data_IF_497474227201
#
_entry.id   IF_497474227201
#
_cell.length_a   1.000
_cell.length_b   1.000
_cell.length_c   1.000
_cell.angle_alpha   90.00
_cell.angle_beta   90.00
_cell.angle_gamma   90.00
#
_symmetry.space_group_name_H-M   'P 1'
#
loop_
_entity.id
_entity.type
_entity.pdbx_description
1 polymer ?
#
# COMPACT_ATOMS: atom_id res chain seq x y z
N UNK A 1 26.35 23.92 18.51
CA UNK A 1 24.81 22.72 18.50
C UNK A 1 24.07 23.42 18.20
N UNK A 2 23.46 24.36 18.79
CA UNK A 2 22.20 25.30 18.68
C UNK A 2 22.07 25.70 17.09
N UNK A 3 23.06 25.88 16.16
CA UNK A 3 23.02 26.31 15.38
C UNK A 3 22.70 24.55 14.09
N UNK A 4 23.16 23.74 14.13
CA UNK A 4 23.25 22.44 13.62
C UNK A 4 21.90 22.16 14.05
N UNK A 5 21.22 22.03 15.70
CA UNK A 5 19.97 21.45 15.79
C UNK A 5 18.85 22.68 15.08
N UNK A 6 18.84 23.59 14.65
CA UNK A 6 18.23 24.87 14.17
C UNK A 6 18.35 24.64 12.68
N UNK A 7 19.17 24.03 12.56
CA UNK A 7 18.91 23.57 10.47
C UNK A 7 18.60 22.48 10.60
N UNK A 8 19.14 21.40 11.35
CA UNK A 8 18.50 20.45 11.32
C UNK A 8 16.92 20.33 11.21
N UNK A 9 16.43 21.18 11.97
CA UNK A 9 15.07 21.37 12.40
C UNK A 9 14.59 21.66 10.79
N UNK A 10 15.03 22.66 10.25
CA UNK A 10 14.20 23.57 8.95
C UNK A 10 14.61 22.10 8.16
N UNK A 11 15.53 21.72 8.19
CA UNK A 11 15.61 20.18 6.47
C UNK A 11 14.78 19.39 6.95
N UNK A 12 14.58 18.73 8.13
CA UNK A 12 13.42 18.07 8.68
C UNK A 12 11.90 18.62 8.46
N UNK A 13 11.44 19.60 8.46
CA UNK A 13 10.74 20.29 8.41
C UNK A 13 9.80 20.41 6.99
N UNK A 14 11.00 20.43 5.84
CA UNK A 14 10.88 20.55 4.57
C UNK A 14 10.45 18.77 3.84
N UNK A 15 10.92 18.42 4.53
CA UNK A 15 11.24 16.65 4.10
C UNK A 15 9.31 16.31 4.10
N UNK A 16 9.60 15.69 3.09
CA UNK A 16 7.98 14.71 2.74
C UNK A 16 8.02 13.91 1.82
N UNK A 17 7.03 12.89 1.94
CA UNK A 17 7.37 11.84 1.33
C UNK A 17 5.44 11.44 0.67
N UNK A 18 5.28 10.77 -0.36
CA UNK A 18 3.99 10.04 -1.15
C UNK A 18 3.10 11.44 -0.54
N UNK A 19 1.29 10.70 -0.79
CA UNK A 19 0.90 12.01 -0.71
C UNK A 19 0.30 12.44 0.76
N UNK A 20 0.99 13.45 1.26
CA UNK A 20 0.92 14.39 2.85
C UNK A 20 1.69 13.79 3.57
N UNK A 21 3.11 13.29 3.27
CA UNK A 21 3.68 12.44 4.20
C UNK A 21 4.81 13.31 4.99
N UNK A 22 4.82 13.02 6.40
CA UNK A 22 5.54 13.98 6.57
C UNK A 22 6.89 13.40 7.81
N UNK A 23 7.77 14.15 8.49
CA UNK A 23 8.16 13.58 9.59
C UNK A 23 8.26 14.72 10.80
N UNK A 24 8.39 14.29 12.25
CA UNK A 24 8.02 15.00 13.44
C UNK A 24 9.32 15.05 14.25
N UNK A 25 9.44 15.84 14.42
CA UNK A 25 10.77 15.46 15.93
C UNK A 25 10.43 16.36 17.23
N UNK A 26 10.33 15.27 18.12
CA UNK A 26 9.92 15.88 19.64
C UNK A 26 11.65 15.65 20.53
N UNK A 27 11.40 16.46 21.80
CA UNK A 27 12.89 16.05 22.54
C UNK A 27 12.43 14.98 22.77
N UNK A 28 13.50 13.97 24.07
CA UNK A 28 12.76 13.02 24.78
C UNK A 28 12.14 13.45 25.92
N UNK A 29 12.26 14.97 26.50
CA UNK A 29 11.43 15.42 27.26
C UNK A 29 10.03 15.93 26.86
N UNK A 30 9.75 15.31 25.61
CA UNK A 30 8.35 16.03 25.00
C UNK A 30 8.27 17.61 24.65
N UNK A 31 9.03 18.13 24.13
CA UNK A 31 9.13 19.48 23.47
C UNK A 31 9.23 19.25 21.86
N UNK A 32 7.82 19.92 21.64
CA UNK A 32 7.49 19.57 19.97
C UNK A 32 8.81 20.28 19.00
N UNK A 33 9.91 20.21 18.47
CA UNK A 33 11.03 20.79 17.67
C UNK A 33 10.26 20.81 15.96
N UNK A 34 9.41 19.98 15.32
CA UNK A 34 9.01 19.76 14.20
C UNK A 34 7.92 19.32 14.14
N UNK A 35 6.91 20.17 13.04
CA UNK A 35 5.26 19.34 13.03
C UNK A 35 4.69 20.30 12.26
N UNK A 36 5.46 19.93 11.02
CA UNK A 36 4.78 20.59 9.78
C UNK A 36 4.70 22.50 10.29
N UNK A 37 5.43 23.12 11.09
CA UNK A 37 5.62 24.46 11.09
C UNK A 37 4.05 24.64 12.17
N UNK A 38 3.49 23.68 12.48
CA UNK A 38 2.39 23.78 13.21
C UNK A 38 2.53 24.90 14.36
N UNK A 39 1.34 24.88 14.88
CA UNK A 39 1.18 25.56 16.63
C UNK A 39 1.75 25.16 18.00
N UNK A 40 2.13 23.54 17.65
CA UNK A 40 2.53 22.38 18.59
C UNK A 40 4.46 23.23 18.68
N UNK A 41 4.77 23.43 17.69
CA UNK A 41 6.41 23.68 17.34
C UNK A 41 6.70 24.99 18.97
N UNK A 42 7.83 23.98 19.66
CA UNK A 42 8.44 24.59 20.80
C UNK A 42 7.48 24.58 22.09
N UNK A 43 6.44 23.99 22.05
CA UNK A 43 5.34 23.68 23.00
C UNK A 43 5.46 22.19 23.76
N UNK A 44 6.04 21.88 25.23
CA UNK A 44 5.86 20.94 25.82
C UNK A 44 4.51 19.54 25.35
N UNK A 45 4.54 18.66 24.90
CA UNK A 45 3.08 17.80 24.70
C UNK A 45 3.62 16.88 25.04
N UNK A 46 4.24 16.15 26.10
CA UNK A 46 4.53 14.61 27.02
C UNK A 46 3.27 14.51 26.75
N UNK A 47 2.42 15.04 27.65
CA UNK A 47 0.99 14.66 28.46
C UNK A 47 0.19 14.66 27.49
N UNK A 48 0.36 14.88 26.52
CA UNK A 48 -1.13 15.00 25.19
C UNK A 48 -1.60 13.48 24.95
N UNK A 49 -2.93 13.20 25.21
CA UNK A 49 -3.40 12.29 24.57
C UNK A 49 -4.29 12.35 23.28
N UNK A 50 -4.26 11.28 22.64
CA UNK A 50 -4.94 11.49 21.27
C UNK A 50 -6.48 11.35 22.11
N UNK A 51 -7.90 11.14 20.58
CA UNK A 51 -9.32 11.01 20.94
C UNK A 51 -9.49 9.97 21.85
N UNK A 52 -9.01 8.96 21.80
CA UNK A 52 -9.47 7.55 22.95
C UNK A 52 -8.68 7.44 24.01
N UNK A 53 -8.26 8.69 24.50
CA UNK A 53 -6.58 8.82 25.99
C UNK A 53 -6.30 8.23 25.97
N UNK A 54 -5.17 7.73 24.87
CA UNK A 54 -4.14 7.07 24.95
C UNK A 54 -2.76 8.53 24.93
N UNK A 55 -1.80 7.97 25.93
CA UNK A 55 -0.51 9.34 25.88
C UNK A 55 -0.40 9.41 24.82
N UNK A 56 0.11 9.68 23.75
CA UNK A 56 0.71 9.05 22.35
C UNK A 56 2.26 9.77 22.67
N UNK A 57 2.52 10.83 22.98
CA UNK A 57 3.60 11.43 22.86
C UNK A 57 4.49 10.91 23.75
N UNK A 58 3.95 10.33 25.09
CA UNK A 58 5.23 9.68 25.65
C UNK A 58 5.74 8.33 24.95
N UNK A 59 4.46 7.55 25.05
CA UNK A 59 4.76 6.24 24.18
C UNK A 59 5.60 6.43 22.96
N UNK A 60 5.46 7.34 21.68
CA UNK A 60 6.10 7.79 21.10
C UNK A 60 8.01 7.89 21.49
N UNK A 61 7.98 8.44 22.41
CA UNK A 61 9.30 8.26 22.86
C UNK A 61 9.95 7.34 23.10
N UNK A 62 8.98 6.70 24.47
CA UNK A 62 9.49 5.13 24.50
C UNK A 62 9.54 4.30 23.57
N UNK A 63 9.09 4.26 22.94
CA UNK A 63 9.47 3.34 21.59
C UNK A 63 10.54 3.74 20.72
N UNK A 64 10.70 5.09 20.37
CA UNK A 64 11.77 5.36 19.97
C UNK A 64 12.81 5.77 20.55
N UNK A 65 13.25 5.68 21.70
CA UNK A 65 13.90 4.85 22.71
C UNK A 65 14.65 3.36 22.52
N UNK A 66 13.77 2.55 21.94
CA UNK A 66 14.53 1.11 22.17
C UNK A 66 15.30 1.15 21.20
N UNK A 67 16.07 0.37 21.60
CA UNK A 67 16.98 -0.32 19.95
C UNK A 67 16.23 -0.13 19.00
N UNK A 68 16.66 0.37 18.10
CA UNK A 68 16.58 0.05 16.64
C UNK A 68 14.82 1.02 16.67
N UNK A 69 14.53 1.93 17.11
CA UNK A 69 13.25 2.21 17.37
C UNK A 69 12.10 1.61 18.08
N UNK A 70 10.63 2.24 17.71
CA UNK A 70 9.57 1.65 17.63
C UNK A 70 8.74 2.29 16.91
N UNK A 71 7.32 1.04 16.69
CA UNK A 71 6.21 1.58 16.33
C UNK A 71 5.48 2.26 17.23
N UNK A 72 4.55 3.08 16.96
CA UNK A 72 3.37 3.29 17.90
C UNK A 72 1.66 3.26 17.20
N UNK A 73 0.94 2.89 17.03
CA UNK A 73 -0.19 3.33 16.70
C UNK A 73 -1.54 4.66 17.68
N UNK A 74 -1.79 5.40 17.47
CA UNK A 74 -2.47 6.45 17.90
C UNK A 74 -3.30 6.69 16.84
N UNK A 75 -4.06 7.87 17.46
CA UNK A 75 -5.59 8.66 16.44
C UNK A 75 -4.76 10.45 16.84
N UNK A 76 -4.50 10.81 15.53
CA UNK A 76 -4.29 11.95 14.94
C UNK A 76 -5.09 12.91 13.56
N UNK A 77 -5.19 14.33 13.41
CA UNK A 77 -5.82 14.44 12.62
C UNK A 77 -4.91 14.69 11.22
N UNK A 78 -5.67 14.58 10.16
CA UNK A 78 -4.66 14.83 9.17
C UNK A 78 -4.45 16.22 8.95
N UNK A 79 -3.33 16.72 8.34
CA UNK A 79 -3.07 17.71 7.74
C UNK A 79 -4.10 18.98 6.96
N UNK A 80 -4.77 19.78 7.77
CA UNK A 80 -6.18 20.38 7.63
C UNK A 80 -7.16 20.15 8.24
N UNK A 81 -7.09 18.74 8.25
CA UNK A 81 -8.47 18.19 9.20
C UNK A 81 -8.77 18.11 11.01
N UNK A 82 -10.02 18.27 11.12
CA UNK A 82 -10.00 18.97 12.23
C UNK A 82 -10.43 17.15 13.27
N UNK A 83 -10.97 16.06 12.68
CA UNK A 83 -11.39 14.80 12.62
C UNK A 83 -10.09 14.02 12.94
N UNK A 84 -9.67 13.04 14.09
CA UNK A 84 -8.52 12.57 14.12
C UNK A 84 -8.92 10.83 13.28
N UNK A 85 -7.97 10.47 12.88
CA UNK A 85 -7.78 9.32 12.35
C UNK A 85 -6.81 8.67 12.27
N UNK A 86 -6.93 7.18 12.53
CA UNK A 86 -5.68 5.90 13.18
C UNK A 86 -4.65 5.80 12.34
N UNK A 87 -3.43 6.17 13.05
CA UNK A 87 -1.94 6.53 12.29
C UNK A 87 -1.21 5.28 12.87
N UNK A 88 -0.27 4.89 12.07
CA UNK A 88 0.70 4.31 12.77
C UNK A 88 2.09 4.67 12.22
N UNK A 89 2.55 5.00 13.33
CA UNK A 89 4.02 6.05 13.26
C UNK A 89 5.13 4.82 13.82
N UNK A 90 6.45 5.04 13.21
CA UNK A 90 7.55 4.62 13.33
C UNK A 90 8.57 5.94 14.31
N UNK A 91 9.09 5.80 15.46
CA UNK A 91 10.43 6.51 15.64
C UNK A 91 11.38 5.86 16.52
N UNK A 92 12.47 6.75 16.12
CA UNK A 92 13.73 6.51 16.06
C UNK A 92 14.16 7.66 16.97
N UNK A 93 15.18 7.27 18.16
CA UNK A 93 15.89 8.42 18.99
C UNK A 93 17.59 8.76 18.52
N UNK A 94 17.47 10.66 18.00
CA UNK A 94 19.11 10.47 17.06
C UNK A 94 19.55 11.22 19.26
N UNK A 95 20.46 10.64 19.39
CA UNK A 95 21.62 10.66 20.57
C UNK A 95 22.01 11.89 20.78
N UNK A 96 22.61 12.60 19.60
CA UNK A 96 23.56 14.05 19.43
C UNK A 96 22.47 14.72 19.76
N UNK A 97 21.51 14.63 19.29
CA UNK A 97 21.02 15.81 19.44
C UNK A 97 19.21 16.05 20.75
N UNK A 98 19.66 14.86 21.49
CA UNK A 98 18.28 14.07 22.10
C UNK A 98 16.75 13.72 21.60
N UNK A 99 16.89 14.13 20.65
CA UNK A 99 15.74 14.41 19.42
C UNK A 99 15.31 12.73 19.57
N UNK A 100 13.94 13.05 18.98
CA UNK A 100 13.31 11.47 18.77
C UNK A 100 12.41 12.15 17.56
N UNK A 101 12.97 10.99 16.37
CA UNK A 101 12.28 11.42 15.30
C UNK A 101 11.26 10.58 14.85
N UNK A 102 10.21 11.08 14.01
CA UNK A 102 9.34 9.68 13.72
C UNK A 102 8.49 10.30 12.47
N UNK A 103 8.14 9.29 11.71
CA UNK A 103 6.67 9.49 10.61
C UNK A 103 6.02 8.42 10.61
N UNK A 104 5.46 8.90 9.70
CA UNK A 104 3.81 7.22 9.64
C UNK A 104 2.97 7.67 8.85
N UNK A 105 2.02 6.69 8.28
CA UNK A 105 1.16 6.70 7.94
C UNK A 105 -0.88 6.47 8.39
N UNK A 106 -1.32 7.54 7.87
CA UNK A 106 -3.14 7.21 8.40
C UNK A 106 -3.76 5.51 7.62
N UNK A 107 -3.89 4.75 8.56
CA UNK A 107 -4.27 3.56 8.44
C UNK A 107 -5.58 3.29 7.37
N UNK A 108 -6.53 4.16 7.37
CA UNK A 108 -7.51 4.43 6.45
C UNK A 108 -6.36 4.59 4.91
N UNK A 109 -5.71 5.60 4.84
CA UNK A 109 -5.18 5.68 3.33
C UNK A 109 -4.37 4.39 2.68
N UNK A 110 -3.75 3.59 3.85
CA UNK A 110 -3.60 2.64 3.38
C UNK A 110 -4.41 1.28 2.79
N UNK A 111 -5.63 1.01 3.58
CA UNK A 111 -6.89 0.55 3.15
C UNK A 111 -7.31 0.56 1.93
N UNK A 112 -7.73 2.58 1.77
CA UNK A 112 -7.95 2.78 0.58
C UNK A 112 -7.02 2.52 -0.47
N UNK A 113 -5.58 2.59 -0.35
CA UNK A 113 -4.53 1.96 -1.40
C UNK A 113 -4.53 0.37 -1.74
N UNK A 114 -4.52 -0.29 -0.49
CA UNK A 114 -4.79 -1.50 -0.80
C UNK A 114 -5.79 -2.24 -0.89
N UNK A 115 -7.18 -1.61 -1.25
CA UNK A 115 -8.65 -1.78 -1.98
C UNK A 115 -8.54 -1.34 -3.99
N UNK A 116 -7.89 -0.23 -3.62
CA UNK A 116 -7.72 0.22 -4.91
C UNK A 116 -6.92 -0.60 -5.77
N UNK A 117 -5.48 -1.00 -5.58
CA UNK A 117 -4.78 -1.84 -5.83
C UNK A 117 -5.68 -3.72 -6.30
N UNK A 118 -6.05 -3.64 -5.10
CA UNK A 118 -7.00 -5.21 -5.29
C UNK A 118 -7.90 -5.04 -6.78
N UNK A 119 -8.61 -4.06 -6.57
CA UNK A 119 -9.76 -3.72 -7.44
C UNK A 119 -9.17 -4.13 -8.71
N UNK A 120 -7.86 -3.24 -8.91
CA UNK A 120 -7.39 -3.28 -10.37
C UNK A 120 -6.77 -4.78 -10.95
N UNK A 121 -6.37 -5.27 -9.34
CA UNK A 121 -5.93 -6.78 -10.00
C UNK A 121 -6.80 -7.91 -10.29
N UNK A 122 -8.08 -7.68 -9.68
CA UNK A 122 -8.77 -8.86 -9.95
C UNK A 122 -9.92 -8.09 -11.23
N UNK A 123 -10.08 -6.90 -11.86
CA UNK A 123 -10.32 -6.64 -13.14
C UNK A 123 -9.30 -7.48 -14.52
N UNK A 124 -8.12 -6.99 -14.14
CA UNK A 124 -7.00 -7.52 -14.95
C UNK A 124 -7.06 -9.48 -14.87
N UNK A 125 -7.23 -9.99 -14.01
CA UNK A 125 -7.19 -10.95 -13.69
C UNK A 125 -8.94 -12.06 -14.45
N UNK A 126 -9.93 -11.36 -14.17
CA UNK A 126 -11.29 -11.70 -14.61
C UNK A 126 -11.02 -11.19 -16.55
N UNK A 127 -10.28 -10.13 -17.21
CA UNK A 127 -10.34 -9.44 -18.16
C UNK A 127 -9.35 -11.28 -19.19
N UNK A 128 -8.34 -11.47 -18.04
CA UNK A 128 -7.43 -12.42 -18.67
C UNK A 128 -8.07 -14.00 -18.52
N UNK A 129 -9.10 -14.08 -18.14
CA UNK A 129 -9.63 -15.43 -17.75
C UNK A 129 -10.45 -15.45 -18.60
N UNK A 130 -11.49 -14.56 -19.00
CA UNK A 130 -12.10 -14.04 -20.61
C UNK A 130 -11.80 -14.20 -21.43
N UNK A 131 -10.50 -13.45 -22.12
CA UNK A 131 -9.70 -13.99 -23.37
C UNK A 131 -9.32 -15.34 -23.13
N UNK A 132 -9.05 -16.03 -22.28
CA UNK A 132 -8.87 -17.37 -22.13
C UNK A 132 -9.43 -18.23 -22.86
N UNK A 133 -10.88 -18.11 -21.95
CA UNK A 133 -12.20 -18.49 -22.56
C UNK A 133 -12.57 -18.37 -24.30
N UNK A 134 -12.34 -17.51 -24.39
CA UNK A 134 -12.57 -17.11 -25.77
C UNK A 134 -11.71 -17.61 -26.87
N UNK A 135 -10.76 -17.60 -26.35
CA UNK A 135 -9.38 -18.75 -27.40
C UNK A 135 -9.79 -19.75 -27.22
N UNK A 136 -10.61 -20.34 -26.08
CA UNK A 136 -10.47 -21.73 -25.84
C UNK A 136 -12.10 -22.42 -26.91
N UNK A 137 -12.72 -21.31 -26.97
CA UNK A 137 -13.72 -21.27 -27.83
C UNK A 137 -13.96 -21.34 -29.09
N UNK A 138 -12.95 -20.18 -29.95
CA UNK A 138 -12.04 -20.51 -31.07
C UNK A 138 -11.21 -21.58 -31.47
N UNK A 139 -10.44 -22.37 -30.64
CA UNK A 139 -10.35 -23.68 -30.83
C UNK A 139 -10.79 -24.66 -31.37
N UNK A 140 -11.57 -24.72 -30.34
CA UNK A 140 -12.71 -25.53 -30.05
C UNK A 140 -13.37 -25.79 -31.56
N UNK A 141 -13.94 -24.72 -31.89
CA UNK A 141 -14.62 -23.86 -33.22
C UNK A 141 -13.56 -24.99 -34.63
N UNK A 142 -12.71 -24.27 -34.32
CA UNK A 142 -11.45 -24.23 -35.82
C UNK A 142 -11.16 -26.19 -35.96
N UNK A 143 -11.08 -27.07 -34.84
CA UNK A 143 -11.16 -28.06 -34.29
C UNK A 143 -12.56 -28.64 -35.35
N UNK A 144 -13.56 -29.01 -35.15
CA UNK A 144 -14.57 -28.96 -35.56
C UNK A 144 -14.49 -28.83 -37.29
N UNK A 145 -14.33 -27.62 -37.32
CA UNK A 145 -14.21 -27.47 -38.99
C UNK A 145 -13.48 -28.33 -39.33
N UNK A 146 -11.90 -28.31 -39.19
CA UNK A 146 -11.11 -29.38 -39.01
C UNK A 146 -11.36 -30.53 -39.40
N UNK A 147 -12.30 -31.53 -38.46
CA UNK A 147 -12.64 -32.30 -38.57
C UNK A 147 -14.12 -32.82 -39.46
N UNK A 148 -14.97 -31.65 -40.41
CA UNK A 148 -15.46 -32.16 -40.93
C UNK A 148 -14.88 -31.93 -42.55
N UNK A 149 -14.26 -31.07 -42.58
CA UNK A 149 -12.96 -30.95 -43.39
C UNK A 149 -12.24 -32.53 -44.02
N UNK A 150 -11.53 -33.11 -42.71
CA UNK A 150 -11.33 -34.48 -43.24
C UNK A 150 -12.24 -35.22 -43.34
N UNK A 151 -13.17 -35.52 -42.44
CA UNK A 151 -14.22 -36.70 -42.85
C UNK A 151 -14.75 -36.64 -44.59
N UNK A 152 -15.72 -35.12 -44.93
CA UNK A 152 -15.80 -35.14 -46.64
C UNK A 152 -15.00 -35.67 -47.26
N UNK A 153 -13.58 -34.80 -46.91
CA UNK A 153 -12.13 -35.06 -47.99
C UNK A 153 -11.67 -36.76 -47.99
N UNK A 154 -11.50 -37.11 -47.24
CA UNK A 154 -11.05 -38.16 -46.67
C UNK A 154 -11.58 -39.33 -46.36
N UNK A 155 -12.40 -39.57 -45.23
CA UNK A 155 -12.81 -40.50 -44.88
C UNK A 155 -14.68 -41.22 -45.34
N UNK A 156 -15.47 -40.42 -46.36
CA UNK A 156 -16.62 -40.93 -47.22
C UNK A 156 -16.12 -41.43 -48.24
N UNK A 157 -14.83 -41.04 -49.60
CA UNK A 157 -14.65 -41.48 -50.20
C UNK A 157 -14.11 -42.98 -50.02
N UNK A 158 -13.37 -43.59 -49.56
CA UNK A 158 -12.64 -44.57 -48.44
C UNK A 158 -13.86 -45.24 -48.15
N UNK A 159 -14.97 -44.79 -47.80
CA UNK A 159 -16.30 -45.92 -47.08
C UNK A 159 -16.96 -46.57 -48.23
N UNK A 160 -16.97 -45.47 -49.09
CA UNK A 160 -17.64 -45.98 -50.25
C UNK A 160 -17.23 -46.51 -51.25
N UNK A 161 -15.80 -46.80 -51.37
CA UNK A 161 -14.69 -47.88 -51.77
C UNK A 161 -15.00 -49.53 -51.04
N UNK A 162 -14.93 -49.48 -50.35
CA UNK A 162 -15.29 -50.07 -49.00
C UNK A 162 -16.18 -50.86 -49.19
N UNK A 163 -17.59 -50.40 -49.27
CA UNK A 163 -19.05 -51.13 -49.67
C UNK A 163 -19.33 -51.19 -51.27
N UNK A 164 -18.37 -51.12 -51.88
CA UNK A 164 -18.29 -51.47 -53.69
C UNK A 164 -17.58 -53.10 -53.49
N UNK A 165 -16.67 -53.16 -52.27
CA UNK A 165 -15.86 -54.59 -52.80
C UNK A 165 -16.83 -55.63 -51.43
N UNK A 166 -17.64 -55.19 -50.89
CA UNK A 166 -18.43 -56.39 -50.72
C UNK A 166 -19.48 -56.64 -50.94
N UNK A 167 -20.01 -56.75 -52.30
CA UNK A 167 -21.23 -56.68 -53.41
C UNK A 167 -20.79 -57.80 -53.95
N UNK A 168 -19.17 -57.76 -54.28
CA UNK A 168 -19.20 -58.74 -55.45
C UNK A 168 -18.45 -60.73 -55.08
#
# INVERSE_FOLDING_TARGET
LIEAKKLGADLIREMKYGEGGYFWVDTVEGDNVVLLGGVSEGKNRYDLKDVKGKSMIKEIIENGLKDGGGYTDYWFAKKGETVASPKRGYSKVFKDFNWVLGTGNYVDDIDKFVGNEKAVLLKAFINSVINFIILAVVFIGLSILISFYFSKKISNPILKIRDRKSVV
#
